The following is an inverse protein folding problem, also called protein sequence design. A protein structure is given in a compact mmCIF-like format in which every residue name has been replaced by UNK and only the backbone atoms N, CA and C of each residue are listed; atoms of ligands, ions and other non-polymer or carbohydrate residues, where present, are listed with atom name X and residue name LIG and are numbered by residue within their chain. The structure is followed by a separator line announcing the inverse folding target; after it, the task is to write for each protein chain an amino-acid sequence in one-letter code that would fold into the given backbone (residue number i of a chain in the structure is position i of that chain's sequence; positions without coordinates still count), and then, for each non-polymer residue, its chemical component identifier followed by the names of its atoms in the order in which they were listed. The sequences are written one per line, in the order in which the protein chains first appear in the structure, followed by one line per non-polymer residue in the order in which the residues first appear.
data_IF_174052672657
#
_entry.id   IF_174052672657
#
_cell.length_a   1.000
_cell.length_b   1.000
_cell.length_c   1.000
_cell.angle_alpha   90.00
_cell.angle_beta   90.00
_cell.angle_gamma   90.00
#
_symmetry.space_group_name_H-M   'P 1'
#
loop_
_entity.id
_entity.type
_entity.pdbx_description
1 polymer ?
#
# COMPACT_ATOMS: atom_id res chain seq x y z
N UNK A 1 15.91 16.87 -3.85
CA UNK A 1 16.01 15.44 -3.09
C UNK A 1 14.86 14.66 -3.12
N UNK A 2 14.79 13.57 -3.11
CA UNK A 2 13.78 12.79 -3.99
C UNK A 2 13.27 12.02 -2.65
N UNK A 3 12.23 12.20 -2.46
CA UNK A 3 10.95 11.39 -1.21
C UNK A 3 11.04 9.97 -1.42
N UNK A 4 11.04 9.31 -0.47
CA UNK A 4 10.95 7.57 -0.86
C UNK A 4 9.77 7.62 -0.10
N UNK A 5 9.02 6.66 -0.60
CA UNK A 5 7.08 6.45 -0.25
C UNK A 5 7.42 4.72 -0.63
N UNK A 6 6.93 4.02 0.74
CA UNK A 6 6.11 2.61 0.79
C UNK A 6 4.76 2.63 0.83
N UNK A 7 4.77 1.58 -0.68
CA UNK A 7 3.63 1.45 -0.04
C UNK A 7 3.07 0.10 0.22
N UNK A 8 1.97 -0.55 1.09
CA UNK A 8 1.55 -1.11 1.79
C UNK A 8 0.12 -1.68 1.58
N UNK A 9 -0.66 -2.69 1.55
CA UNK A 9 -1.53 -3.24 1.61
C UNK A 9 -2.03 -4.48 2.36
N UNK A 10 -3.24 -5.07 2.51
CA UNK A 10 -3.74 -6.20 2.69
C UNK A 10 -2.64 -6.38 3.21
N UNK A 11 -2.36 -6.43 4.86
CA UNK A 11 -1.23 -6.72 5.67
C UNK A 11 -1.86 -7.97 6.46
N UNK A 12 -3.52 -8.03 6.89
CA UNK A 12 -3.96 -8.86 7.34
C UNK A 12 -3.81 -9.87 8.71
N UNK A 13 -2.68 -8.74 9.42
CA UNK A 13 -1.88 -9.00 10.50
C UNK A 13 -3.12 -9.46 11.83
N UNK A 14 -3.06 -10.37 12.62
CA UNK A 14 -2.47 -11.67 12.77
C UNK A 14 -2.99 -12.70 12.11
N UNK A 15 -3.97 -12.38 11.30
CA UNK A 15 -4.76 -13.63 10.46
C UNK A 15 -4.30 -14.51 9.26
N UNK A 16 -3.69 -13.51 8.22
CA UNK A 16 -2.61 -14.42 7.30
C UNK A 16 -1.39 -14.38 7.78
N UNK A 17 -0.40 -14.01 8.74
CA UNK A 17 0.43 -13.80 8.85
C UNK A 17 0.44 -13.45 10.65
N UNK A 18 1.66 -14.17 11.28
CA UNK A 18 1.72 -13.97 12.10
C UNK A 18 2.12 -12.42 13.07
N UNK A 19 3.02 -11.98 12.51
CA UNK A 19 3.63 -10.45 12.21
C UNK A 19 4.10 -9.93 10.58
N UNK A 20 4.32 -8.98 10.36
CA UNK A 20 4.68 -8.58 9.55
C UNK A 20 6.14 -9.09 9.17
N UNK A 21 6.83 -9.43 8.01
CA UNK A 21 8.28 -9.60 7.85
C UNK A 21 9.39 -8.32 7.71
N UNK A 22 10.57 -9.21 8.22
CA UNK A 22 11.59 -8.56 8.72
C UNK A 22 12.00 -7.29 7.59
N UNK A 23 11.68 -7.63 6.19
CA UNK A 23 11.89 -7.00 5.07
C UNK A 23 10.83 -5.57 4.88
N UNK A 24 9.44 -5.87 5.37
CA UNK A 24 8.57 -4.92 5.62
C UNK A 24 8.73 -3.79 6.34
N UNK A 25 9.29 -4.53 7.77
CA UNK A 25 9.97 -3.68 8.83
C UNK A 25 11.36 -2.81 8.23
N UNK A 26 12.35 -3.18 7.84
CA UNK A 26 13.08 -2.56 7.11
C UNK A 26 12.54 -0.64 6.06
N UNK A 27 11.70 -1.59 5.38
CA UNK A 27 11.52 -0.74 4.21
C UNK A 27 10.69 0.74 5.08
N UNK A 28 9.66 0.24 6.12
CA UNK A 28 8.70 1.36 6.98
C UNK A 28 10.23 2.09 7.97
N UNK A 29 11.36 1.66 8.63
CA UNK A 29 12.15 2.70 9.00
C UNK A 29 12.54 3.36 8.00
N UNK A 30 13.15 2.98 6.65
CA UNK A 30 13.73 3.44 5.68
C UNK A 30 12.75 4.15 4.89
N UNK A 31 11.88 4.56 4.97
CA UNK A 31 11.19 5.18 3.79
C UNK A 31 10.66 6.88 4.87
N UNK A 32 10.35 7.32 3.98
CA UNK A 32 10.15 9.31 4.80
C UNK A 32 8.64 9.40 5.08
N UNK A 33 8.25 8.33 3.93
CA UNK A 33 6.15 8.05 4.14
C UNK A 33 6.10 6.69 3.70
N UNK A 34 5.27 6.34 4.95
CA UNK A 34 4.14 5.08 4.79
C UNK A 34 3.25 5.29 4.12
N UNK A 35 2.41 4.24 3.47
CA UNK A 35 0.97 4.27 2.93
C UNK A 35 0.58 3.39 3.00
N UNK A 36 -0.76 2.60 3.57
CA UNK A 36 -1.00 1.57 3.69
C UNK A 36 -2.90 1.45 3.30
N UNK A 37 -3.29 0.97 2.16
CA UNK A 37 -4.19 0.87 1.21
C UNK A 37 -5.50 0.22 2.16
N UNK A 38 -5.16 0.23 3.36
CA UNK A 38 -6.33 -0.82 4.07
C UNK A 38 -6.14 -2.24 4.22
N UNK A 39 -6.85 -3.02 5.24
CA UNK A 39 -7.09 -4.00 5.51
C UNK A 39 -5.40 -4.80 6.88
N UNK A 40 -5.91 -4.03 7.38
CA UNK A 40 -4.85 -3.89 8.79
C UNK A 40 -5.22 -5.66 9.65
N UNK A 41 -6.41 -5.51 9.99
CA UNK A 41 -6.86 -6.29 10.55
C UNK A 41 -7.36 -5.85 12.40
N UNK A 42 -5.87 -5.79 12.91
CA UNK A 42 -5.88 -5.41 14.18
C UNK A 42 -5.17 -4.33 14.50
N UNK A 43 -5.43 -3.18 15.99
CA UNK A 43 -5.38 -2.00 15.95
C UNK A 43 -3.84 -2.05 16.20
N UNK A 44 -3.19 -2.95 17.17
CA UNK A 44 -1.75 -3.25 17.30
C UNK A 44 -0.61 -3.36 16.24
N UNK A 45 -1.24 -3.57 15.13
CA UNK A 45 -0.14 -3.40 13.93
C UNK A 45 -0.56 -2.14 13.50
N UNK A 46 -1.43 -1.18 13.12
CA UNK A 46 -1.78 0.47 12.87
C UNK A 46 -0.72 0.53 14.11
N UNK A 47 -0.81 0.45 15.33
CA UNK A 47 0.36 1.08 16.45
C UNK A 47 1.59 1.08 15.78
N UNK A 48 2.29 -0.13 15.95
CA UNK A 48 3.19 -0.85 15.48
C UNK A 48 4.05 0.13 14.13
N UNK A 49 3.39 0.50 13.52
CA UNK A 49 3.68 1.14 12.00
C UNK A 49 3.75 2.07 12.28
N UNK A 50 2.59 3.16 13.19
CA UNK A 50 2.33 4.61 13.74
C UNK A 50 3.77 4.72 14.13
N UNK A 51 4.27 3.88 15.46
CA UNK A 51 5.33 4.14 15.99
C UNK A 51 6.72 4.42 15.36
N UNK A 52 6.70 3.54 13.94
CA UNK A 52 8.06 3.45 13.23
C UNK A 52 8.20 4.56 12.21
N UNK A 53 6.93 4.59 11.33
CA UNK A 53 6.86 5.64 10.11
C UNK A 53 7.46 6.66 10.93
N UNK A 54 7.86 7.38 9.67
CA UNK A 54 8.56 8.69 9.69
C UNK A 54 7.01 10.00 9.82
N UNK A 55 5.99 8.78 8.83
CA UNK A 55 4.94 9.75 8.67
C UNK A 55 3.94 8.58 7.93
N UNK A 56 2.77 8.63 8.40
CA UNK A 56 1.67 7.67 8.07
C UNK A 56 0.82 8.38 6.86
N UNK A 57 0.42 7.84 5.90
CA UNK A 57 -0.82 7.69 5.55
C UNK A 57 -1.56 6.46 4.82
N UNK A 58 -2.96 6.40 6.02
CA UNK A 58 -3.71 4.98 6.01
C UNK A 58 -4.66 5.13 5.74
N UNK A 59 -5.92 4.66 5.24
CA UNK A 59 -7.24 4.03 5.46
C UNK A 59 -7.77 2.59 5.99
N UNK A 60 -8.73 2.59 6.49
CA UNK A 60 -9.76 1.55 6.43
C UNK A 60 -9.95 0.33 5.56
N UNK A 61 -9.93 -0.71 5.02
CA UNK A 61 -10.57 -1.53 4.49
C UNK A 61 -11.63 -2.83 4.82
N UNK A 62 -11.89 -3.40 3.96
CA UNK A 62 -13.29 -4.14 4.07
C UNK A 62 -13.11 -4.84 5.57
N UNK A 63 -12.04 -5.34 5.84
CA UNK A 63 -11.86 -6.84 7.06
C UNK A 63 -11.29 -5.75 8.94
N UNK A 64 -11.81 -4.33 8.57
CA UNK A 64 -11.30 -3.64 9.49
C UNK A 64 -12.02 -3.66 10.12
N UNK A 65 -12.36 -3.80 11.60
CA UNK A 65 -13.38 -3.68 12.96
C UNK A 65 -13.41 -2.25 13.08
N UNK A 66 -14.29 -1.76 14.42
CA UNK A 66 -14.77 -0.58 14.36
C UNK A 66 -13.20 0.35 14.94
N UNK A 67 -12.86 -0.18 15.83
CA UNK A 67 -11.59 0.47 16.68
C UNK A 67 -10.62 0.80 15.19
N UNK A 68 -10.52 0.43 14.27
CA UNK A 68 -9.83 1.29 13.41
C UNK A 68 -10.43 1.66 12.11
N UNK A 69 -11.19 1.73 12.31
CA UNK A 69 -12.55 2.68 11.41
C UNK A 69 -12.88 3.73 12.20
N UNK A 70 -12.76 3.99 13.95
CA UNK A 70 -12.13 5.40 14.56
C UNK A 70 -11.16 6.19 14.40
N UNK A 71 -10.41 5.59 13.59
CA UNK A 71 -9.16 5.98 13.81
C UNK A 71 -8.72 6.60 12.09
N UNK A 72 -9.54 5.63 11.12
CA UNK A 72 -8.69 5.80 10.12
C UNK A 72 -9.73 5.96 9.19
N UNK A 73 -9.51 7.07 8.19
CA UNK A 73 -10.76 7.04 7.22
C UNK A 73 -11.10 6.45 6.07
N UNK A 74 -11.78 6.21 5.59
CA UNK A 74 -12.43 5.47 4.47
C UNK A 74 -11.38 5.55 3.22
N UNK A 75 -10.84 7.40 2.98
CA UNK A 75 -10.46 8.13 1.99
C UNK A 75 -9.26 8.93 2.67
N UNK A 76 -8.14 9.02 2.30
CA UNK A 76 -7.15 9.65 2.86
C UNK A 76 -6.40 10.26 1.82
N UNK A 77 -6.39 11.84 1.90
CA UNK A 77 -5.36 12.30 0.86
C UNK A 77 -4.35 13.02 1.23
N UNK A 78 -3.32 13.40 0.40
CA UNK A 78 -2.16 13.75 1.48
C UNK A 78 -1.65 14.53 0.21
N UNK A 79 -0.77 15.92 0.14
CA UNK A 79 0.60 15.75 -0.34
C UNK A 79 1.95 15.44 -0.48
N UNK A 80 3.01 14.65 -0.83
CA UNK A 80 4.48 14.17 -0.77
C UNK A 80 4.72 14.76 -2.19
N UNK A 81 5.86 15.86 -1.44
CA UNK A 81 6.67 16.54 -2.27
C UNK A 81 6.13 17.19 -3.67
N UNK A 82 4.79 17.74 -3.25
CA UNK A 82 4.21 18.52 -4.18
C UNK A 82 3.48 17.62 -5.22
N UNK A 83 3.45 16.26 -5.26
CA UNK A 83 2.61 15.35 -5.79
C UNK A 83 1.63 15.07 -4.72
N UNK A 84 0.04 14.95 -5.31
CA UNK A 84 -1.43 14.90 -4.80
C UNK A 84 -1.35 13.61 -4.60
N UNK A 85 -1.92 12.52 -3.86
CA UNK A 85 -2.18 11.50 -3.76
C UNK A 85 -3.43 10.86 -2.92
N UNK A 86 -4.06 10.60 -3.48
CA UNK A 86 -5.46 9.51 -3.08
C UNK A 86 -4.97 7.94 -1.90
N UNK A 87 -5.58 7.38 -1.38
CA UNK A 87 -5.66 6.76 -0.91
C UNK A 87 -6.90 5.96 -0.55
N UNK A 88 -7.72 4.70 -1.17
CA UNK A 88 -8.64 4.38 -0.95
C UNK A 88 -8.78 2.53 -1.00
N UNK A 89 -9.09 1.60 -0.09
CA UNK A 89 -8.93 0.56 -0.50
C UNK A 89 -9.53 -0.17 -1.72
N UNK A 90 -10.69 -0.21 -1.88
CA UNK A 90 -11.63 -0.53 -3.01
C UNK A 90 -11.79 -0.18 -4.10
N UNK A 91 -11.16 -0.34 -5.59
CA UNK A 91 -11.87 0.57 -6.21
C UNK A 91 -13.11 -0.22 -7.43
N UNK A 92 -13.81 -1.08 -6.89
CA UNK A 92 -14.49 -1.79 -7.36
C UNK A 92 -14.02 -3.15 -8.50
N UNK A 93 -14.55 -3.42 -9.17
CA UNK A 93 -14.02 -4.83 -10.29
C UNK A 93 -12.75 -4.19 -10.89
N UNK A 94 -11.59 -4.83 -11.50
CA UNK A 94 -10.61 -4.29 -12.65
C UNK A 94 -11.39 -3.78 -14.01
N UNK A 95 -12.02 -4.64 -14.69
CA UNK A 95 -12.96 -3.94 -16.04
C UNK A 95 -13.46 -2.87 -15.73
N UNK A 96 -12.72 -1.58 -16.49
CA UNK A 96 -13.67 -0.11 -15.82
C UNK A 96 -13.15 0.78 -15.04
N UNK A 97 -12.13 0.09 -14.53
CA UNK A 97 -11.63 1.03 -12.69
C UNK A 97 -10.67 2.06 -12.88
N UNK A 98 -10.10 2.14 -14.32
CA UNK A 98 -9.36 3.58 -14.61
C UNK A 98 -10.64 4.71 -15.08
N UNK A 99 -11.29 4.46 -15.91
CA UNK A 99 -12.07 5.45 -16.11
C UNK A 99 -13.57 5.90 -15.19
N UNK A 100 -13.75 4.59 -13.89
CA UNK A 100 -14.08 5.02 -13.13
C UNK A 100 -13.61 5.68 -11.98
N UNK A 101 -12.37 5.66 -11.98
CA UNK A 101 -11.76 6.40 -10.76
C UNK A 101 -11.62 7.87 -11.19
N UNK A 102 -11.07 8.14 -12.48
CA UNK A 102 -11.10 9.33 -13.22
C UNK A 102 -12.40 10.04 -13.06
N UNK A 103 -13.81 9.32 -13.41
CA UNK A 103 -15.26 9.99 -12.78
C UNK A 103 -15.54 10.47 -11.30
N UNK A 104 -14.96 9.38 -10.30
CA UNK A 104 -15.08 9.73 -9.24
C UNK A 104 -14.05 10.78 -8.38
N UNK A 105 -12.98 11.16 -9.23
CA UNK A 105 -11.69 12.36 -8.98
C UNK A 105 -12.27 13.12 -9.61
N UNK A 106 -13.22 13.38 -10.17
CA UNK A 106 -12.95 14.55 -11.27
C UNK A 106 -13.19 16.10 -10.39
N UNK A 107 -12.66 16.74 -11.04
CA UNK A 107 -12.70 17.98 -10.57
C UNK A 107 -11.26 18.78 -9.90
N UNK A 108 -11.36 19.91 -9.80
CA UNK A 108 -9.80 20.79 -9.47
C UNK A 108 -8.85 19.93 -8.45
N UNK A 109 -9.16 18.91 -7.59
CA UNK A 109 -8.35 18.26 -6.50
C UNK A 109 -8.41 16.92 -6.92
N UNK A 110 -8.03 16.84 -8.27
CA UNK A 110 -7.64 15.33 -8.39
C UNK A 110 -6.72 15.09 -8.00
N UNK A 111 -6.11 13.45 -8.04
CA UNK A 111 -5.06 13.40 -7.09
C UNK A 111 -4.04 12.83 -8.68
N UNK A 112 -2.95 12.67 -8.18
CA UNK A 112 -2.07 12.41 -9.40
C UNK A 112 -1.64 10.86 -9.50
N UNK A 113 -1.98 10.45 -8.15
CA UNK A 113 -1.55 9.05 -8.08
C UNK A 113 -2.90 8.28 -7.11
N UNK A 114 -3.14 7.51 -7.41
CA UNK A 114 -4.31 6.64 -6.34
C UNK A 114 -3.44 5.27 -6.12
N UNK A 115 -3.50 5.23 -4.10
CA UNK A 115 -2.61 4.12 -3.89
C UNK A 115 -4.14 3.05 -3.53
N UNK A 116 -4.38 1.75 -3.91
CA UNK A 116 -5.60 0.86 -3.35
C UNK A 116 -4.82 -0.62 -2.97
N UNK A 117 -5.90 -1.11 -2.46
CA UNK A 117 -5.67 -2.56 -2.20
C UNK A 117 -6.64 -3.69 -2.38
N UNK A 118 -7.33 -4.60 -1.49
CA UNK A 118 -8.46 -5.78 -1.80
C UNK A 118 -8.06 -7.07 -2.51
N UNK A 119 -7.90 -6.26 -4.00
CA UNK A 119 -7.16 -7.33 -4.45
C UNK A 119 -5.75 -8.26 -4.18
N UNK A 120 -5.08 -7.84 -3.34
CA UNK A 120 -3.85 -8.35 -3.48
C UNK A 120 -3.23 -8.63 -4.60
N UNK A 121 -3.29 -8.16 -5.67
CA UNK A 121 -2.76 -8.30 -7.33
C UNK A 121 -1.61 -6.90 -7.44
N UNK A 122 -0.79 -6.49 -7.61
CA UNK A 122 0.60 -5.50 -7.91
C UNK A 122 -0.13 -5.34 -9.28
N UNK A 123 -0.64 -3.60 -9.16
CA UNK A 123 -1.27 -3.37 -10.48
C UNK A 123 -0.66 -1.80 -10.72
N UNK A 124 -0.41 -1.26 -11.93
CA UNK A 124 0.28 0.03 -12.48
C UNK A 124 -0.06 0.11 -13.32
N UNK A 125 -1.20 1.26 -13.36
CA UNK A 125 -1.62 1.70 -14.60
C UNK A 125 -1.46 3.25 -14.36
N UNK A 126 -1.68 3.72 -15.71
CA UNK A 126 -2.69 5.23 -15.86
C UNK A 126 -3.66 5.48 -16.68
N UNK A 127 -4.85 6.26 -15.90
CA UNK A 127 -5.82 6.47 -16.37
C UNK A 127 -6.06 7.44 -17.70
N UNK A 128 -6.96 6.92 -18.29
CA UNK A 128 -7.11 8.48 -19.43
C UNK A 128 -7.27 9.86 -18.78
N UNK A 129 -7.66 10.26 -18.00
CA UNK A 129 -7.41 11.39 -17.08
C UNK A 129 -5.98 11.39 -16.87
N UNK A 130 -4.94 11.10 -16.55
CA UNK A 130 -3.75 10.78 -16.39
C UNK A 130 -3.20 10.52 -15.28
N UNK A 131 -3.95 10.07 -14.01
CA UNK A 131 -3.90 9.48 -12.80
C UNK A 131 -2.95 8.33 -12.81
N UNK A 132 -2.29 8.24 -12.27
CA UNK A 132 -1.42 6.77 -12.04
C UNK A 132 -1.86 5.95 -10.82
N UNK A 133 -2.14 4.74 -11.18
CA UNK A 133 -2.97 3.71 -10.00
C UNK A 133 -2.36 2.71 -9.42
N UNK A 134 -2.03 2.98 -8.04
CA UNK A 134 -0.97 1.43 -7.62
C UNK A 134 -1.56 0.90 -6.85
N UNK A 135 -1.68 -0.70 -6.89
CA UNK A 135 -1.39 -1.46 -6.12
C UNK A 135 -0.29 -2.22 -5.51
N UNK A 136 0.18 -2.19 -4.28
CA UNK A 136 1.15 -3.13 -4.18
C UNK A 136 1.24 -4.59 -3.74
N UNK A 137 0.05 -4.73 -4.10
CA UNK A 137 -0.31 -6.62 -3.61
C UNK A 137 -0.37 -6.50 -2.21
N UNK A 138 -0.05 -7.78 -1.55
CA UNK A 138 0.00 -7.91 -0.35
C UNK A 138 1.63 -8.46 0.22
N UNK A 139 1.95 -8.03 1.44
CA UNK A 139 3.31 -8.72 1.64
C UNK A 139 3.15 -9.97 2.80
N UNK A 140 1.91 -10.23 3.14
CA UNK A 140 2.30 -11.60 4.02
C UNK A 140 0.73 -12.44 3.26
N UNK A 141 -0.06 -11.55 2.33
CA UNK A 141 -0.94 -12.83 1.89
C UNK A 141 -1.15 -12.80 0.61
N UNK A 142 -0.09 -13.27 -0.36
CA UNK A 142 -0.10 -14.07 -1.97
C UNK A 142 -1.24 -13.77 -2.60
N UNK A 143 -2.55 -14.52 -1.96
CA UNK A 143 -3.43 -15.11 -2.32
C UNK A 143 -2.98 -16.15 -3.38
N UNK A 144 -3.45 -15.73 -4.72
CA UNK A 144 -3.16 -16.41 -6.15
C UNK A 144 -1.80 -16.13 -6.87
N UNK A 145 -1.11 -15.28 -5.93
CA UNK A 145 -0.02 -14.70 -6.48
C UNK A 145 1.50 -15.35 -6.19
N UNK A 146 2.09 -15.48 -7.12
CA UNK A 146 3.66 -16.32 -6.33
C UNK A 146 4.41 -15.95 -5.80
N UNK A 147 4.02 -14.49 -5.12
CA UNK A 147 5.39 -13.93 -3.97
C UNK A 147 4.34 -13.09 -3.79
N UNK A 148 4.67 -12.73 -2.20
CA UNK A 148 4.59 -11.42 -1.39
C UNK A 148 5.13 -10.48 -2.12
N UNK A 149 4.24 -8.94 -2.10
CA UNK A 149 4.72 -7.96 -2.85
C UNK A 149 4.58 -6.89 -1.50
N UNK A 150 5.21 -5.77 -2.05
CA UNK A 150 5.11 -4.07 -1.45
C UNK A 150 5.58 -3.55 -2.80
N UNK A 151 5.04 -2.36 -2.95
CA UNK A 151 5.63 -1.47 -3.70
C UNK A 151 6.80 -0.29 -2.87
N UNK A 152 8.06 0.02 -3.31
CA UNK A 152 8.49 1.55 -3.45
C UNK A 152 8.42 2.89 -4.47
N UNK A 153 8.22 3.90 -4.09
CA UNK A 153 7.88 5.03 -5.00
C UNK A 153 9.08 6.27 -4.44
N UNK A 154 9.55 6.51 -5.63
CA UNK A 154 10.60 7.59 -5.61
C UNK A 154 9.90 8.89 -5.99
N UNK A 155 9.59 10.27 -5.41
CA UNK A 155 8.67 11.28 -5.92
C UNK A 155 10.01 12.40 -5.22
N UNK A 156 9.77 13.17 -6.95
CA UNK A 156 10.77 14.67 -6.96
C UNK A 156 9.80 15.64 -7.29
N UNK A 157 9.43 16.52 -6.68
CA UNK A 157 8.91 17.98 -7.31
C UNK A 157 7.70 17.54 -7.89
N UNK A 158 6.72 16.81 -7.27
CA UNK A 158 5.72 16.27 -7.70
C UNK A 158 5.21 15.69 -8.69
N UNK A 159 6.30 14.69 -9.23
CA UNK A 159 6.87 13.48 -10.05
C UNK A 159 7.00 12.75 -9.97
N UNK A 160 6.56 11.32 -9.60
CA UNK A 160 6.87 10.08 -9.97
C UNK A 160 8.01 9.82 -10.63
N UNK A 161 9.23 10.06 -9.75
CA UNK A 161 10.76 9.32 -11.16
C UNK A 161 11.17 8.16 -10.81
N UNK A 162 10.49 7.14 -9.50
CA UNK A 162 11.06 5.59 -10.15
C UNK A 162 9.35 5.20 -9.37
N UNK A 163 9.66 3.86 -9.76
CA UNK A 163 8.30 2.89 -8.89
C UNK A 163 9.20 1.29 -9.36
N UNK A 164 9.46 0.69 -7.84
CA UNK A 164 9.48 -0.86 -8.16
C UNK A 164 8.69 -1.70 -7.24
N UNK A 165 8.35 -3.00 -7.60
CA UNK A 165 7.55 -3.75 -7.08
C UNK A 165 8.51 -4.70 -6.49
N UNK A 166 8.79 -4.89 -5.09
CA UNK A 166 9.20 -5.56 -4.54
C UNK A 166 8.86 -7.21 -3.93
N UNK A 167 9.62 -8.04 -4.19
CA UNK A 167 9.01 -9.58 -3.94
C UNK A 167 9.40 -9.29 -2.23
N UNK A 168 8.75 -9.70 -1.22
CA UNK A 168 8.85 -10.56 -0.31
C UNK A 168 8.84 -11.38 0.35
N UNK A 169 10.32 -11.90 0.98
CA UNK A 169 10.02 -13.02 1.50
C UNK A 169 9.76 -13.45 2.12
N UNK A 170 8.90 -14.99 2.54
CA UNK A 170 8.23 -14.87 3.41
C UNK A 170 9.22 -15.73 4.23
N UNK A 171 9.08 -14.99 5.88
CA UNK A 171 10.47 -16.14 6.78
C UNK A 171 9.73 -17.34 7.19
N UNK A 172 10.74 -17.83 6.90
CA UNK A 172 11.38 -19.56 6.45
C UNK A 172 12.14 -19.10 7.86
N UNK A 173 11.75 -20.41 8.80
CA UNK A 173 12.66 -20.63 9.73
C UNK A 173 13.84 -21.42 9.03
N UNK A 174 15.03 -21.72 9.19
CA UNK A 174 16.62 -21.77 8.91
C UNK A 174 16.25 -23.19 7.44
N UNK A 175 16.40 -22.25 6.23
CA UNK A 175 16.81 -23.54 5.26
C UNK A 175 17.66 -24.71 6.02
N UNK A 176 17.31 -26.20 6.04
CA UNK A 176 17.21 -27.61 6.23
C UNK A 176 17.88 -27.72 4.93
N UNK A 177 19.54 -27.30 4.76
CA UNK A 177 20.33 -27.53 3.85
C UNK A 177 19.68 -28.37 3.26
N UNK A 178 19.91 -29.17 2.00
CA UNK A 178 20.14 -29.85 0.99
C UNK A 178 21.48 -30.72 1.75
N UNK A 179 21.08 -32.17 2.30
CA UNK A 179 22.17 -33.03 2.83
C UNK A 179 22.64 -33.51 1.19
N UNK A 180 23.93 -33.84 1.00
CA UNK A 180 24.73 -34.54 -0.18
C UNK A 180 24.17 -36.22 -0.01
#
# INVERSE_FOLDING_TARGET
MTTSVLLLADTHVPLRAKRLPDAVWRAIDDADVVVHAGDWVDLATLEAIEDRAARLVAVHGNNDGPDLRARLPEVARAEIDGLRIAVVHETGPATGRESRLDAAFAGDDRPDLVVFGHSHIPWDSVTPGGMRLLNPGSPTDRRRQPVCTMMTVAVDAGRIVDVDLVTVPRGGGPTRGAAR
#
